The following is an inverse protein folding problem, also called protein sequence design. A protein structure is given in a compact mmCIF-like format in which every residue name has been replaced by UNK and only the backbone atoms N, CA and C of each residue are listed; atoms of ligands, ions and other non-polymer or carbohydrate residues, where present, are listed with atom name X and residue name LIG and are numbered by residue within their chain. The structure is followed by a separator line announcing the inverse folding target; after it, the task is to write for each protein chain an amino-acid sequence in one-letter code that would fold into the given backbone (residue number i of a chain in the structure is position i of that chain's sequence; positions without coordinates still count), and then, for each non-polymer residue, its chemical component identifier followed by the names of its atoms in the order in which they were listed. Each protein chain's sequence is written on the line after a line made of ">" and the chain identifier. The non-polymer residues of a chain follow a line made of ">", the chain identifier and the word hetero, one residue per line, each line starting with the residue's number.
data_IF_417416214594
#
_entry.id   IF_417416214594
#
_cell.length_a   1.000
_cell.length_b   1.000
_cell.length_c   1.000
_cell.angle_alpha   90.00
_cell.angle_beta   90.00
_cell.angle_gamma   90.00
#
_symmetry.space_group_name_H-M   'P 1'
#
loop_
_entity.id
_entity.type
_entity.pdbx_description
1 polymer ?
#
# COMPACT_ATOMS: atom_id res chain seq x y z
N UNK A 1 4.84 10.83 -9.97
CA UNK A 1 4.90 9.65 -8.75
C UNK A 1 5.65 8.61 -8.99
N UNK A 2 6.29 8.38 -7.63
CA UNK A 2 7.52 7.58 -7.37
C UNK A 2 6.87 5.81 -8.38
N UNK A 3 7.69 5.23 -8.38
CA UNK A 3 7.80 4.02 -8.82
C UNK A 3 6.91 2.99 -8.08
N UNK A 4 6.01 1.99 -7.86
CA UNK A 4 5.55 0.95 -6.94
C UNK A 4 6.47 0.28 -6.55
N UNK A 5 6.46 0.26 -5.20
CA UNK A 5 6.92 -1.28 -4.61
C UNK A 5 6.68 -2.44 -5.12
N UNK A 6 7.77 -3.27 -5.24
CA UNK A 6 6.97 -4.66 -5.92
C UNK A 6 6.51 -5.29 -4.21
N UNK A 7 5.43 -5.87 -4.67
CA UNK A 7 4.28 -6.21 -3.16
C UNK A 7 3.51 -6.99 -3.70
N UNK A 8 3.26 -7.69 -2.36
CA UNK A 8 2.33 -9.08 -2.44
C UNK A 8 1.11 -8.91 -1.96
N UNK A 9 -0.07 -8.98 -2.81
CA UNK A 9 -1.36 -8.61 -2.51
C UNK A 9 -2.06 -10.00 -2.11
N UNK A 10 -2.82 -10.12 -0.61
CA UNK A 10 -3.78 -10.88 -0.26
C UNK A 10 -4.96 -11.02 -1.36
N UNK A 11 -5.71 -12.29 -2.00
CA UNK A 11 -6.53 -12.79 -2.98
C UNK A 11 -7.72 -11.64 -2.82
N UNK A 12 -7.78 -11.08 -1.71
CA UNK A 12 -9.02 -10.06 -1.28
C UNK A 12 -8.42 -8.98 -1.74
N UNK A 13 -7.34 -8.71 -1.28
CA UNK A 13 -6.24 -7.29 -2.26
C UNK A 13 -6.48 -6.22 -0.50
N UNK A 14 -6.86 -6.74 1.11
CA UNK A 14 -7.03 -5.82 1.69
C UNK A 14 -5.54 -6.09 2.53
N UNK A 15 -4.97 -6.69 2.35
CA UNK A 15 -3.36 -7.01 2.75
C UNK A 15 -2.56 -6.89 1.78
N UNK A 16 -1.29 -5.86 2.04
CA UNK A 16 -0.23 -6.08 1.46
C UNK A 16 0.99 -6.34 2.10
N UNK A 17 2.20 -7.41 1.25
CA UNK A 17 3.27 -7.49 1.88
C UNK A 17 4.83 -6.63 1.09
N UNK A 18 5.90 -6.37 1.36
CA UNK A 18 6.94 -6.09 0.60
C UNK A 18 8.02 -5.87 1.93
N UNK A 19 9.50 -5.97 0.82
CA UNK A 19 10.66 -5.60 1.48
C UNK A 19 10.97 -4.23 2.37
N UNK A 20 10.81 -3.48 3.32
CA UNK A 20 11.02 -2.38 3.40
C UNK A 20 12.31 -2.05 3.66
N UNK A 21 13.23 -2.80 2.91
CA UNK A 21 14.90 -2.25 2.73
C UNK A 21 14.49 -1.83 1.16
N UNK A 22 13.70 -1.70 0.18
CA UNK A 22 13.66 -1.62 -1.05
C UNK A 22 13.37 0.16 -1.19
N UNK A 23 13.15 0.70 0.13
CA UNK A 23 12.87 2.20 -0.12
C UNK A 23 13.87 2.69 1.22
N UNK A 24 14.68 4.05 1.61
CA UNK A 24 15.07 4.23 2.81
C UNK A 24 13.30 5.74 3.06
N UNK A 25 13.10 5.52 2.66
CA UNK A 25 12.01 6.36 3.50
C UNK A 25 10.83 5.91 4.82
N UNK A 26 10.82 6.36 5.52
CA UNK A 26 10.48 6.01 6.66
C UNK A 26 8.87 5.40 6.88
N UNK A 27 8.16 6.09 5.44
CA UNK A 27 6.24 6.04 5.51
C UNK A 27 6.76 5.54 3.81
N UNK A 28 5.18 5.19 3.29
CA UNK A 28 5.00 4.36 2.40
C UNK A 28 3.73 5.08 2.12
N UNK A 29 3.40 5.23 0.66
CA UNK A 29 1.90 5.80 0.39
C UNK A 29 1.14 4.25 -0.17
N UNK A 30 0.05 3.90 0.53
CA UNK A 30 -1.17 2.94 -0.21
C UNK A 30 -2.04 3.80 -1.17
N UNK A 31 -2.14 2.92 -2.08
CA UNK A 31 -2.91 3.24 -2.97
C UNK A 31 -4.25 2.10 -2.85
N UNK A 32 -5.43 3.11 -2.36
CA UNK A 32 -6.24 2.13 -1.77
C UNK A 32 -7.42 2.47 -2.83
N UNK A 33 -8.66 0.87 -2.89
CA UNK A 33 -9.88 1.41 -3.88
C UNK A 33 -10.47 1.24 -3.11
N UNK A 34 -11.36 2.12 -2.43
CA UNK A 34 -12.73 2.18 -1.39
C UNK A 34 -13.71 1.35 -1.93
N UNK A 35 -14.71 1.20 -1.25
CA UNK A 35 -15.97 0.49 -1.30
C UNK A 35 -17.07 0.79 -2.19
N UNK A 36 -17.12 2.50 -2.44
CA UNK A 36 -17.74 3.39 -3.36
C UNK A 36 -17.19 3.02 -4.79
N UNK A 37 -16.01 2.80 -5.04
CA UNK A 37 -15.43 2.52 -6.11
C UNK A 37 -14.16 3.72 -6.48
N UNK A 38 -13.93 4.48 -5.33
CA UNK A 38 -13.15 5.36 -5.61
C UNK A 38 -11.63 5.02 -5.47
N UNK A 39 -10.59 6.43 -5.47
CA UNK A 39 -8.96 5.59 -5.27
C UNK A 39 -8.54 7.13 -3.93
N UNK A 40 -7.91 6.25 -3.17
CA UNK A 40 -7.62 7.33 -1.97
C UNK A 40 -6.05 7.08 -1.54
N UNK A 41 -5.32 7.97 -1.65
CA UNK A 41 -3.93 7.55 -1.03
C UNK A 41 -3.75 7.65 0.65
N UNK A 42 -2.82 6.76 0.63
CA UNK A 42 -3.03 6.64 2.78
C UNK A 42 -1.34 6.38 3.31
N UNK A 43 -1.17 7.57 4.43
CA UNK A 43 0.55 7.11 4.94
C UNK A 43 0.48 5.92 5.25
N UNK A 44 1.18 5.21 5.27
CA UNK A 44 1.68 4.02 6.42
C UNK A 44 3.39 4.25 6.68
N UNK A 45 3.36 3.53 7.77
CA UNK A 45 4.55 3.23 7.97
C UNK A 45 5.63 2.07 7.16
N UNK A 46 7.03 2.58 6.97
CA UNK A 46 7.43 1.10 6.36
C UNK A 46 7.71 0.07 6.93
N UNK A 47 6.85 -0.45 7.41
CA UNK A 47 6.86 -1.90 8.20
C UNK A 47 7.04 -3.12 7.32
N UNK A 48 6.88 -3.29 6.06
CA UNK A 48 7.00 -4.29 5.20
C UNK A 48 5.59 -5.23 5.01
N UNK A 49 4.39 -4.47 5.82
CA UNK A 49 3.05 -4.90 5.57
C UNK A 49 2.01 -3.57 6.13
N UNK A 50 1.10 -4.09 5.58
CA UNK A 50 0.24 -2.72 5.38
C UNK A 50 -1.24 -3.75 5.66
N UNK A 51 -2.42 -3.50 6.40
CA UNK A 51 -3.97 -3.87 5.81
C UNK A 51 -4.80 -2.75 6.10
N UNK A 52 -5.83 -2.41 5.01
CA UNK A 52 -6.98 -2.01 4.95
C UNK A 52 -8.35 -2.29 5.42
N UNK A 53 -9.67 -1.59 5.71
CA UNK A 53 -10.35 -1.85 6.20
C UNK A 53 -11.62 -2.81 5.39
N UNK A 54 -12.86 -3.51 5.87
CA UNK A 54 -13.10 -4.10 5.07
C UNK A 54 -13.72 -3.47 3.81
N UNK A 55 -13.98 -4.35 2.58
CA UNK A 55 -14.12 -3.73 1.16
C UNK A 55 -13.44 -2.70 0.69
N UNK A 56 -12.58 -2.41 1.65
CA UNK A 56 -11.64 -2.07 0.90
C UNK A 56 -9.92 -2.54 -0.16
N UNK A 57 -9.64 -2.12 -0.88
CA UNK A 57 -8.89 -2.76 -1.63
C UNK A 57 -7.47 -2.27 -1.75
N UNK A 58 -6.05 -2.84 -1.45
CA UNK A 58 -5.05 -1.79 -1.73
C UNK A 58 -4.35 -2.30 -2.93
N UNK A 59 -4.35 -1.55 -3.91
CA UNK A 59 -4.15 -1.12 -6.00
C UNK A 59 -2.30 -1.55 -5.86
N UNK A 60 -1.85 -0.95 -5.06
CA UNK A 60 -0.03 -0.52 -4.89
C UNK A 60 0.46 0.23 -3.72
N UNK A 61 1.50 0.05 -3.87
CA UNK A 61 2.16 0.60 -2.51
C UNK A 61 3.78 1.59 -3.64
N UNK A 62 3.80 2.74 -2.53
CA UNK A 62 5.07 3.38 -3.38
C UNK A 62 5.80 4.36 -2.31
N UNK A 63 7.13 4.36 -2.33
CA UNK A 63 8.07 4.98 -1.61
C UNK A 63 6.84 6.68 -1.17
N UNK A 64 6.99 6.72 -0.11
CA UNK A 64 7.11 8.30 0.22
C UNK A 64 8.02 8.98 0.03
N UNK A 65 7.57 10.19 -0.96
CA UNK A 65 9.22 10.75 -0.88
C UNK A 65 9.85 11.29 0.40
#
# INVERSE_FOLDING_TARGET
>A
MPDPLPVRLSGDGTTATWNPALTRASQVLLLVRLADGTAEERRSLNSGRARVRDRERIESVVAAE
#
